data_IF_591441996241
#
_entry.id   IF_591441996241
#
_cell.length_a   1.000
_cell.length_b   1.000
_cell.length_c   1.000
_cell.angle_alpha   90.00
_cell.angle_beta   90.00
_cell.angle_gamma   90.00
#
_symmetry.space_group_name_H-M   'P 1'
#
loop_
_entity.id
_entity.type
_entity.pdbx_description
1 polymer ?
#
# COMPACT_ATOMS: atom_id res chain seq x y z
N UNK A 1 -20.97 -28.13 12.68
CA UNK A 1 -20.84 -26.45 12.49
C UNK A 1 -22.10 -26.04 12.58
N UNK A 2 -22.25 -25.01 13.65
CA UNK A 2 -23.50 -24.40 13.78
C UNK A 2 -23.47 -23.21 12.95
N UNK A 3 -24.12 -23.26 11.75
CA UNK A 3 -24.38 -21.92 11.12
C UNK A 3 -24.94 -21.00 11.59
N UNK A 4 -24.23 -19.81 11.98
CA UNK A 4 -24.50 -18.77 12.73
C UNK A 4 -24.80 -17.95 11.80
N UNK A 5 -26.39 -17.84 12.17
CA UNK A 5 -27.29 -16.98 11.16
C UNK A 5 -27.17 -15.28 11.27
N UNK A 6 -27.06 -14.62 10.68
CA UNK A 6 -26.73 -13.23 10.07
C UNK A 6 -27.70 -12.59 11.26
N UNK A 7 -27.49 -11.54 11.43
CA UNK A 7 -28.27 -10.66 12.63
C UNK A 7 -29.12 -9.95 11.35
N UNK A 8 -30.60 -9.09 11.79
CA UNK A 8 -31.20 -8.02 10.80
C UNK A 8 -30.35 -6.84 10.37
N UNK A 9 -29.25 -6.68 11.17
CA UNK A 9 -28.23 -5.39 10.80
C UNK A 9 -27.40 -5.89 9.57
N UNK A 10 -26.77 -7.15 9.61
CA UNK A 10 -25.47 -7.96 8.98
C UNK A 10 -26.14 -8.40 7.68
N UNK A 11 -27.50 -8.70 7.82
CA UNK A 11 -28.55 -9.32 6.64
C UNK A 11 -28.80 -7.64 5.74
N UNK A 12 -29.02 -6.50 6.40
CA UNK A 12 -29.65 -5.35 5.36
C UNK A 12 -27.99 -4.89 4.76
N UNK A 13 -26.53 -5.43 5.74
CA UNK A 13 -25.49 -4.86 5.21
C UNK A 13 -25.15 -5.36 4.35
N UNK A 14 -25.53 -6.95 4.30
CA UNK A 14 -24.74 -7.81 2.92
C UNK A 14 -26.02 -7.35 1.53
N UNK A 15 -27.30 -7.29 1.84
CA UNK A 15 -28.34 -6.66 0.80
C UNK A 15 -27.38 -5.57 -0.02
N UNK A 16 -26.97 -4.87 0.92
CA UNK A 16 -26.58 -3.03 0.30
C UNK A 16 -25.35 -3.40 -0.50
N UNK A 17 -24.61 -4.35 0.14
CA UNK A 17 -22.93 -5.11 -0.64
C UNK A 17 -23.73 -5.28 -1.76
N UNK A 18 -24.66 -6.32 -2.12
CA UNK A 18 -25.18 -6.95 -3.13
C UNK A 18 -25.94 -6.22 -4.13
N UNK A 19 -26.46 -5.35 -3.82
CA UNK A 19 -27.34 -4.11 -4.54
C UNK A 19 -26.26 -3.39 -5.70
N UNK A 20 -25.07 -3.06 -4.46
CA UNK A 20 -24.36 -2.19 -5.13
C UNK A 20 -23.48 -2.53 -5.86
N UNK A 21 -23.28 -4.21 -5.79
CA UNK A 21 -22.61 -4.78 -7.00
C UNK A 21 -23.09 -5.21 -7.99
N UNK A 22 -24.26 -5.32 -7.57
CA UNK A 22 -25.39 -5.49 -8.91
C UNK A 22 -25.34 -4.06 -9.72
N UNK A 23 -25.14 -2.99 -9.17
CA UNK A 23 -25.46 -1.66 -9.82
C UNK A 23 -23.79 -1.22 -10.41
N UNK A 24 -23.34 -1.90 -9.41
CA UNK A 24 -21.87 -1.53 -10.32
C UNK A 24 -21.37 -2.27 -12.28
N UNK A 25 -22.16 -3.86 -12.14
CA UNK A 25 -22.25 -4.56 -12.87
C UNK A 25 -22.53 -3.95 -14.12
N UNK A 26 -23.78 -3.41 -13.64
CA UNK A 26 -24.84 -2.41 -15.46
C UNK A 26 -23.60 -1.36 -15.43
N UNK A 27 -22.98 -0.65 -14.88
CA UNK A 27 -22.05 0.37 -15.19
C UNK A 27 -21.40 0.63 -16.45
N UNK A 28 -21.28 1.39 -17.71
CA UNK A 28 -20.34 1.20 -18.77
C UNK A 28 -19.28 1.55 -18.03
N UNK A 29 -17.82 0.78 -18.63
CA UNK A 29 -17.20 1.12 -18.07
C UNK A 29 -16.12 0.67 -17.01
N UNK A 30 -17.20 0.27 -16.21
CA UNK A 30 -16.38 -1.17 -14.89
C UNK A 30 -16.84 -2.46 -15.40
N UNK A 31 -16.56 -2.79 -16.26
CA UNK A 31 -16.20 -3.94 -17.20
C UNK A 31 -15.48 -5.30 -16.95
N UNK A 32 -14.55 -5.08 -15.89
CA UNK A 32 -14.33 -5.90 -14.98
C UNK A 32 -15.07 -6.84 -14.34
N UNK A 33 -16.54 -6.66 -14.14
CA UNK A 33 -17.52 -7.12 -13.60
C UNK A 33 -18.40 -7.38 -14.46
N UNK A 34 -18.62 -7.45 -15.50
CA UNK A 34 -19.71 -7.93 -16.50
C UNK A 34 -19.39 -9.15 -17.22
N UNK A 35 -18.41 -9.92 -17.07
CA UNK A 35 -18.17 -10.90 -18.54
C UNK A 35 -18.13 -12.73 -17.59
N UNK A 36 -18.57 -12.74 -16.15
CA UNK A 36 -17.83 -13.38 -15.36
C UNK A 36 -16.08 -13.65 -15.32
N UNK A 37 -15.72 -13.25 -16.64
CA UNK A 37 -14.14 -13.27 -16.21
C UNK A 37 -13.64 -11.96 -15.22
N UNK A 38 -13.25 -12.36 -13.77
CA UNK A 38 -13.01 -11.34 -13.21
C UNK A 38 -11.88 -10.70 -13.71
N UNK A 39 -11.34 -9.83 -13.94
CA UNK A 39 -9.99 -9.26 -14.63
C UNK A 39 -9.18 -8.91 -13.24
N UNK A 40 -8.11 -9.59 -13.13
CA UNK A 40 -7.22 -8.87 -12.02
C UNK A 40 -6.32 -7.87 -11.75
N UNK A 41 -6.30 -7.02 -10.86
CA UNK A 41 -5.67 -5.70 -11.49
C UNK A 41 -4.63 -5.52 -12.12
N UNK A 42 -3.68 -6.64 -12.24
CA UNK A 42 -2.76 -6.81 -13.10
C UNK A 42 -3.17 -6.93 -14.42
N UNK A 43 -4.47 -7.37 -14.97
CA UNK A 43 -4.83 -7.34 -16.08
C UNK A 43 -5.32 -5.89 -16.63
N UNK A 44 -5.31 -5.12 -15.78
CA UNK A 44 -5.38 -3.62 -16.66
C UNK A 44 -3.88 -3.24 -16.82
N UNK A 45 -3.06 -3.39 -15.79
CA UNK A 45 -1.45 -2.77 -15.92
C UNK A 45 -1.03 -3.64 -17.19
N UNK A 46 -1.12 -5.01 -17.35
CA UNK A 46 -0.87 -5.68 -18.37
C UNK A 46 -1.68 -5.22 -20.06
N UNK A 47 -2.95 -5.00 -20.02
CA UNK A 47 -3.75 -4.06 -21.05
C UNK A 47 -2.84 -2.76 -21.36
N UNK A 48 -2.94 -1.58 -20.53
CA UNK A 48 -2.29 -0.21 -20.41
C UNK A 48 -0.29 -1.11 -21.13
N UNK A 49 0.12 -2.09 -20.90
CA UNK A 49 1.42 -2.03 -21.22
C UNK A 49 1.13 -2.64 -23.21
N UNK A 50 -0.09 -3.17 -23.07
CA UNK A 50 0.57 -3.58 -24.72
C UNK A 50 -0.49 -2.50 -25.28
N UNK A 51 -1.30 -1.73 -25.08
CA UNK A 51 -1.57 -0.56 -25.54
C UNK A 51 -0.50 0.34 -26.01
N UNK A 52 0.52 0.74 -24.74
CA UNK A 52 1.81 1.71 -24.39
C UNK A 52 2.31 1.50 -25.99
N UNK A 53 2.86 -0.14 -25.99
CA UNK A 53 3.82 -1.04 -26.82
C UNK A 53 2.68 -0.67 -28.35
N UNK A 54 1.56 -1.12 -28.61
CA UNK A 54 1.09 -0.50 -30.08
C UNK A 54 1.06 0.44 -30.50
N UNK A 55 1.33 1.60 -29.43
CA UNK A 55 1.18 2.99 -29.59
C UNK A 55 2.54 3.71 -30.11
N UNK A 56 3.59 2.44 -30.14
CA UNK A 56 4.94 2.99 -30.23
C UNK A 56 5.88 3.34 -29.40
N UNK A 57 5.34 3.05 -28.22
CA UNK A 57 5.88 3.09 -26.45
C UNK A 57 7.01 2.39 -26.55
N UNK A 58 7.77 2.75 -25.91
CA UNK A 58 9.00 1.69 -25.06
C UNK A 58 8.61 1.70 -23.85
N UNK A 59 8.26 0.38 -23.08
CA UNK A 59 8.81 0.09 -21.54
C UNK A 59 9.53 1.12 -21.08
N UNK A 60 9.37 1.78 -19.63
CA UNK A 60 10.84 1.52 -18.47
C UNK A 60 10.94 0.56 -18.02
N UNK A 61 12.20 0.36 -17.71
CA UNK A 61 12.89 -1.00 -16.97
C UNK A 61 11.98 -0.98 -16.10
N UNK A 62 11.39 -0.11 -14.92
CA UNK A 62 10.41 -0.38 -13.67
C UNK A 62 9.29 -0.88 -14.72
N UNK A 63 8.87 -0.81 -15.41
CA UNK A 63 7.04 -1.32 -16.15
C UNK A 63 7.81 -2.77 -16.47
N UNK A 64 9.52 -3.22 -16.76
CA UNK A 64 9.17 -4.34 -16.79
C UNK A 64 9.44 -4.88 -15.92
N UNK A 65 10.40 -4.64 -14.66
CA UNK A 65 10.38 -5.52 -13.24
C UNK A 65 8.83 -5.52 -12.84
N UNK A 66 8.08 -4.48 -12.79
CA UNK A 66 6.35 -4.87 -12.36
C UNK A 66 5.94 -6.08 -13.30
N UNK A 67 6.31 -5.93 -14.58
CA UNK A 67 5.50 -7.05 -16.06
C UNK A 67 6.18 -8.56 -14.72
N UNK A 68 7.39 -8.50 -14.52
CA UNK A 68 7.98 -10.23 -14.36
C UNK A 68 7.83 -10.61 -13.13
N UNK A 69 7.41 -9.64 -11.87
CA UNK A 69 6.88 -9.67 -10.74
C UNK A 69 6.42 -8.76 -9.82
N UNK A 70 4.73 -8.74 -9.85
CA UNK A 70 4.15 -7.79 -8.95
C UNK A 70 4.59 -7.47 -7.73
N UNK A 71 4.95 -6.32 -7.55
CA UNK A 71 5.52 -5.74 -6.07
C UNK A 71 4.97 -6.28 -5.02
N UNK A 72 3.20 -6.50 -5.31
CA UNK A 72 2.00 -7.18 -4.15
C UNK A 72 2.72 -8.45 -3.69
N UNK A 73 3.51 -9.31 -4.65
CA UNK A 73 3.65 -11.11 -4.51
C UNK A 73 5.41 -10.89 -4.00
N UNK A 74 6.33 -9.86 -3.38
CA UNK A 74 7.57 -9.74 -3.01
C UNK A 74 7.65 -10.12 -1.12
N UNK A 75 6.07 -10.80 -0.85
CA UNK A 75 6.14 -11.43 0.47
C UNK A 75 7.57 -11.91 0.89
N UNK A 76 7.36 -13.02 0.18
CA UNK A 76 8.54 -13.90 0.58
C UNK A 76 9.78 -13.79 0.46
N UNK A 77 10.27 -12.90 -0.70
CA UNK A 77 11.05 -11.93 -0.87
C UNK A 77 11.94 -11.26 0.22
N UNK A 78 11.02 -10.57 0.60
CA UNK A 78 11.79 -9.83 1.95
C UNK A 78 11.50 -10.43 3.18
N UNK A 79 11.16 -11.59 3.24
CA UNK A 79 11.21 -12.68 4.30
C UNK A 79 12.40 -13.25 4.28
N UNK A 80 12.59 -13.78 3.21
CA UNK A 80 14.20 -14.37 2.87
C UNK A 80 15.01 -13.08 2.74
N UNK A 81 14.97 -11.93 2.34
CA UNK A 81 16.11 -10.79 2.73
C UNK A 81 16.07 -10.93 3.68
N UNK A 82 15.29 -10.55 4.82
CA UNK A 82 15.24 -10.32 6.29
C UNK A 82 15.78 -11.09 6.91
N UNK A 83 15.99 -12.53 6.66
CA UNK A 83 16.10 -13.58 7.00
C UNK A 83 17.64 -14.00 6.85
N UNK A 84 18.51 -13.57 5.46
CA UNK A 84 19.74 -13.87 5.18
C UNK A 84 20.58 -12.01 6.05
N UNK A 85 19.50 -11.24 6.44
CA UNK A 85 20.06 -10.22 6.92
C UNK A 85 21.21 -9.26 5.87
N UNK A 86 20.04 -9.44 4.39
CA UNK A 86 20.95 -8.78 3.04
C UNK A 86 19.74 -7.41 2.95
N UNK A 87 20.07 -7.02 2.42
CA UNK A 87 19.06 -5.72 1.22
C UNK A 87 19.23 -6.16 -0.13
N UNK A 88 17.82 -5.66 -0.51
CA UNK A 88 17.44 -5.74 -2.07
C UNK A 88 18.26 -5.40 -2.86
N UNK A 89 18.88 -6.04 -4.19
CA UNK A 89 19.36 -5.82 -5.35
C UNK A 89 18.95 -5.57 -6.60
N UNK A 90 19.27 -4.82 -7.49
CA UNK A 90 18.49 -4.86 -8.82
C UNK A 90 17.23 -4.21 -8.65
N UNK A 91 16.46 -4.64 -9.11
CA UNK A 91 15.16 -4.47 -9.53
C UNK A 91 14.38 -4.79 -8.21
N UNK A 92 14.53 -5.40 -7.41
CA UNK A 92 13.61 -5.57 -6.04
C UNK A 92 13.86 -4.86 -5.34
N UNK A 93 15.12 -3.59 -5.51
CA UNK A 93 14.65 -2.22 -4.84
C UNK A 93 13.92 -1.41 -5.18
N UNK A 94 13.44 -1.40 -6.20
CA UNK A 94 12.35 -0.66 -6.57
C UNK A 94 11.14 -1.56 -6.23
N UNK A 95 11.17 -2.72 -6.43
CA UNK A 95 9.80 -3.44 -6.27
C UNK A 95 9.08 -3.08 -4.71
N UNK A 96 10.35 -3.45 -4.02
CA UNK A 96 9.95 -2.60 -2.17
C UNK A 96 9.70 -1.23 -2.08
N UNK A 97 9.15 -0.61 -2.80
CA UNK A 97 8.91 0.78 -2.92
C UNK A 97 7.38 0.35 -2.88
N UNK A 98 6.92 -0.57 -3.61
CA UNK A 98 5.57 -0.71 -3.67
C UNK A 98 4.95 -1.34 -2.18
N UNK A 99 5.51 -2.00 -1.67
CA UNK A 99 5.07 -2.05 -0.02
C UNK A 99 5.67 -1.33 0.85
N UNK A 100 5.92 0.04 0.17
CA UNK A 100 6.67 1.06 1.32
C UNK A 100 7.70 1.19 2.05
N UNK A 101 8.39 0.19 1.68
CA UNK A 101 10.32 -0.18 1.94
C UNK A 101 11.19 0.38 0.44
N UNK A 102 11.86 1.48 1.24
CA UNK A 102 12.67 2.21 0.46
C UNK A 102 13.83 1.62 1.02
N UNK A 103 15.09 1.02 0.15
CA UNK A 103 16.42 0.98 0.65
C UNK A 103 16.73 2.37 0.25
N UNK A 104 17.96 2.69 1.40
CA UNK A 104 18.80 4.07 1.21
C UNK A 104 20.38 3.84 1.20
N UNK A 105 20.52 3.64 0.09
CA UNK A 105 22.33 3.44 -0.35
C UNK A 105 22.60 4.93 -1.16
N UNK A 106 23.63 4.95 -0.78
CA UNK A 106 25.15 4.68 -0.24
C UNK A 106 24.91 4.89 1.37
N UNK A 107 24.12 6.43 1.55
CA UNK A 107 24.67 7.08 2.79
C UNK A 107 23.72 6.60 3.99
N UNK A 108 23.20 5.85 4.12
CA UNK A 108 22.36 5.53 5.09
C UNK A 108 22.79 3.72 5.20
N UNK A 109 22.46 3.33 4.01
CA UNK A 109 22.79 1.74 4.34
C UNK A 109 21.42 1.03 5.13
N UNK A 110 20.71 1.03 5.06
CA UNK A 110 19.38 0.95 5.76
C UNK A 110 18.21 1.11 5.02
N UNK A 111 16.80 0.99 5.38
CA UNK A 111 15.70 0.92 4.50
C UNK A 111 14.65 2.29 5.26
N UNK A 112 14.16 2.61 4.74
CA UNK A 112 12.92 3.50 5.35
C UNK A 112 11.84 2.63 4.85
N UNK A 113 10.82 3.07 5.83
CA UNK A 113 9.41 3.06 5.77
C UNK A 113 8.73 3.92 5.41
N UNK A 114 7.85 4.18 4.70
CA UNK A 114 6.96 5.28 4.07
C UNK A 114 5.87 4.92 4.71
N UNK A 115 4.90 4.75 5.52
CA UNK A 115 3.19 5.02 5.98
C UNK A 115 2.65 5.85 4.92
N UNK A 116 1.20 5.30 4.72
CA UNK A 116 0.52 5.84 4.25
C UNK A 116 -1.00 5.92 4.50
N UNK A 117 -1.12 7.39 5.04
CA UNK A 117 -1.71 7.92 6.44
C UNK A 117 -2.81 8.34 5.13
N UNK A 118 -4.02 8.13 4.82
CA UNK A 118 -5.02 9.70 4.39
C UNK A 118 -5.29 10.48 5.28
N UNK A 119 -5.35 11.66 4.51
CA UNK A 119 -5.64 13.16 5.23
C UNK A 119 -4.21 13.27 6.43
N UNK A 120 -3.37 12.58 6.15
CA UNK A 120 -2.59 12.61 7.94
C UNK A 120 -3.25 12.16 9.06
N UNK A 121 -4.28 11.52 9.14
CA UNK A 121 -5.03 11.63 10.27
C UNK A 121 -4.77 9.87 11.21
N UNK A 122 -4.37 10.51 12.55
CA UNK A 122 -3.77 8.83 12.87
C UNK A 122 -3.99 9.07 14.60
N UNK A 123 -4.67 8.11 14.67
CA UNK A 123 -5.44 7.82 16.18
C UNK A 123 -4.25 7.49 17.23
N UNK A 124 -4.57 7.93 18.24
CA UNK A 124 -3.14 7.81 19.48
C UNK A 124 -2.37 6.82 19.89
N UNK A 125 -3.50 5.81 19.74
CA UNK A 125 -3.09 4.12 19.16
C UNK A 125 -2.36 4.07 18.23
N UNK A 126 -2.75 4.63 16.90
CA UNK A 126 -1.54 3.97 15.65
C UNK A 126 -0.58 5.10 16.09
N UNK A 127 -0.37 6.26 16.42
CA UNK A 127 0.66 6.81 16.71
C UNK A 127 1.91 6.26 17.71
N UNK A 128 1.40 5.91 18.60
CA UNK A 128 2.12 5.24 19.82
C UNK A 128 2.55 4.35 19.03
N UNK A 129 1.87 3.23 18.30
CA UNK A 129 2.63 2.12 17.89
C UNK A 129 3.98 2.22 16.61
N UNK A 130 2.99 3.68 16.10
CA UNK A 130 4.60 3.90 15.18
C UNK A 130 5.46 4.46 16.07
N UNK A 131 6.17 5.32 17.23
CA UNK A 131 6.20 5.46 17.70
C UNK A 131 7.48 3.94 18.48
N UNK A 132 6.52 3.09 19.13
CA UNK A 132 7.28 2.03 19.60
C UNK A 132 8.06 1.62 18.72
N UNK A 133 7.63 0.95 17.01
CA UNK A 133 8.35 0.54 15.81
C UNK A 133 9.43 0.99 15.73
N UNK A 134 9.67 2.46 15.59
CA UNK A 134 10.38 2.97 15.34
C UNK A 134 11.85 3.04 16.59
N UNK A 135 11.44 2.63 17.96
CA UNK A 135 11.90 2.48 18.91
C UNK A 135 12.78 1.32 18.43
N UNK A 136 12.27 0.22 18.42
CA UNK A 136 12.06 -0.86 18.48
C UNK A 136 13.21 -1.47 16.77
N UNK A 137 12.74 -1.09 16.11
CA UNK A 137 13.18 -1.67 14.76
C UNK A 137 13.59 -0.56 13.84
N UNK A 138 13.79 0.53 14.36
CA UNK A 138 14.45 2.16 13.48
C UNK A 138 15.14 2.82 13.85
N UNK A 139 15.69 4.04 13.81
CA UNK A 139 16.99 4.65 14.56
C UNK A 139 15.72 5.18 15.82
N UNK A 140 14.50 5.22 16.26
CA UNK A 140 14.38 5.87 17.83
C UNK A 140 13.55 7.22 17.12
N UNK A 141 13.13 7.38 15.89
CA UNK A 141 12.73 8.55 15.38
C UNK A 141 11.40 8.51 14.25
N UNK A 142 10.92 9.33 13.53
CA UNK A 142 10.06 9.79 12.55
C UNK A 142 10.60 11.02 12.16
N UNK A 143 10.37 10.78 10.85
CA UNK A 143 10.42 11.96 10.29
C UNK A 143 8.63 12.70 9.65
N UNK A 144 8.70 13.73 9.93
CA UNK A 144 7.21 14.09 9.14
C UNK A 144 7.50 14.25 7.60
N UNK A 145 6.56 14.52 7.22
CA UNK A 145 6.64 14.49 5.42
C UNK A 145 5.69 15.97 5.06
N UNK A 146 6.19 16.19 4.02
CA UNK A 146 4.78 17.68 3.34
C UNK A 146 4.07 17.03 2.58
N UNK A 147 3.48 15.81 2.90
CA UNK A 147 2.29 14.95 2.62
C UNK A 147 1.65 14.60 3.67
N UNK A 148 1.61 15.17 4.60
CA UNK A 148 0.95 15.00 6.08
C UNK A 148 1.07 13.35 6.49
N UNK A 149 2.34 13.09 6.13
CA UNK A 149 2.47 11.54 6.42
C UNK A 149 3.71 11.61 7.11
N UNK A 150 3.68 10.26 7.64
CA UNK A 150 5.04 9.67 8.51
C UNK A 150 5.94 8.84 8.06
N UNK A 151 7.46 8.69 8.57
CA UNK A 151 8.04 7.80 7.62
C UNK A 151 9.32 7.40 9.40
N UNK A 152 9.35 6.02 9.23
CA UNK A 152 10.56 5.21 10.04
C UNK A 152 11.87 5.21 9.51
N UNK A 153 12.66 5.76 9.98
CA UNK A 153 14.28 5.75 9.15
C UNK A 153 14.83 4.80 9.78
N UNK A 154 15.88 4.17 9.23
CA UNK A 154 17.47 3.60 9.88
C UNK A 154 16.67 2.14 10.21
N UNK A 155 16.21 1.49 9.52
CA UNK A 155 15.46 0.41 10.16
C UNK A 155 16.42 -0.89 9.10
N UNK A 156 16.97 -1.73 9.85
CA UNK A 156 17.89 -2.54 9.63
C UNK A 156 17.51 -3.73 8.70
N UNK A 157 18.50 -4.11 7.88
CA UNK A 157 17.96 -5.64 6.72
C UNK A 157 17.20 -6.47 7.15
N UNK A 158 17.24 -7.00 8.99
CA UNK A 158 16.56 -8.05 9.55
C UNK A 158 15.11 -7.76 9.67
N UNK A 159 14.75 -6.57 10.02
CA UNK A 159 13.38 -6.22 10.41
C UNK A 159 12.51 -5.17 9.60
N UNK A 160 12.43 -5.42 8.71
CA UNK A 160 11.16 -4.91 7.32
C UNK A 160 9.91 -5.39 7.97
N UNK A 161 10.27 -6.71 7.77
CA UNK A 161 9.05 -7.26 7.75
C UNK A 161 8.11 -7.27 9.16
N UNK A 162 9.10 -6.93 10.24
CA UNK A 162 8.29 -6.81 11.70
C UNK A 162 7.96 -5.59 11.09
N UNK A 163 8.44 -4.40 10.81
CA UNK A 163 7.92 -3.00 10.69
C UNK A 163 6.44 -3.05 10.45
N UNK A 164 6.78 -3.44 8.96
CA UNK A 164 5.17 -4.02 7.99
C UNK A 164 4.22 -4.60 8.99
N UNK A 165 4.14 -5.82 9.60
CA UNK A 165 3.45 -6.50 10.48
C UNK A 165 2.87 -5.49 11.54
N UNK A 166 4.22 -5.36 12.18
CA UNK A 166 3.63 -4.10 13.33
C UNK A 166 2.33 -3.02 12.93
N UNK A 167 2.57 -2.51 11.97
CA UNK A 167 1.71 -1.42 11.14
C UNK A 167 0.86 -1.78 11.27
N UNK A 168 0.82 -2.93 10.15
CA UNK A 168 -0.55 -4.42 9.93
C UNK A 168 -1.32 -4.31 11.15
N UNK A 169 -0.88 -4.36 12.12
CA UNK A 169 -1.75 -5.20 13.45
C UNK A 169 -2.58 -4.01 14.31
N UNK A 170 -2.06 -2.33 14.00
CA UNK A 170 -2.95 -1.24 14.03
C UNK A 170 -3.44 -0.56 13.39
N UNK A 171 -3.61 -1.56 12.14
CA UNK A 171 -4.71 -0.81 11.17
C UNK A 171 -3.98 -0.27 9.57
N UNK A 172 -2.19 0.07 9.78
CA UNK A 172 -1.61 1.02 8.75
C UNK A 172 -0.95 0.20 7.74
N UNK A 173 -1.71 0.18 6.94
CA UNK A 173 -0.94 -0.74 5.80
C UNK A 173 -0.27 0.86 4.32
N UNK A 174 0.87 -0.40 4.37
CA UNK A 174 1.82 0.83 3.36
C UNK A 174 1.53 0.42 2.17
N UNK A 175 0.91 -0.57 1.61
CA UNK A 175 0.84 -1.15 0.35
C UNK A 175 0.30 0.18 -0.34
N UNK A 176 1.22 0.52 -1.42
CA UNK A 176 1.08 1.51 -2.67
C UNK A 176 1.99 2.94 -2.36
N UNK A 177 2.44 3.07 -1.01
CA UNK A 177 2.64 4.32 -0.36
C UNK A 177 4.27 4.70 -1.27
N UNK A 178 4.41 3.67 -2.53
CA UNK A 178 5.95 3.98 -3.75
C UNK A 178 5.55 3.13 -4.67
N UNK A 179 6.54 3.12 -5.58
CA UNK A 179 7.02 2.50 -7.20
C UNK A 179 5.89 3.17 -7.82
N UNK A 180 5.67 4.75 -8.02
CA UNK A 180 4.55 4.74 -9.05
C UNK A 180 3.27 4.77 -8.69
N UNK A 181 2.55 4.36 -7.06
CA UNK A 181 1.47 4.42 -7.02
C UNK A 181 1.27 5.87 -6.11
N UNK A 182 -0.01 6.24 -5.87
CA UNK A 182 -0.57 7.37 -5.90
C UNK A 182 0.02 7.06 -4.09
N UNK A 183 0.77 8.35 -4.07
CA UNK A 183 1.14 7.83 -1.92
C UNK A 183 0.66 7.99 -0.96
N UNK A 184 0.16 9.35 -1.44
CA UNK A 184 -0.96 9.26 -0.15
C UNK A 184 -2.23 10.25 -0.70
N UNK A 185 -3.48 10.41 0.17
CA UNK A 185 -4.20 11.62 -0.18
C UNK A 185 -4.11 12.53 0.93
N UNK A 186 -3.49 13.63 0.65
CA UNK A 186 -3.33 14.79 1.74
C UNK A 186 -5.05 15.16 2.01
N UNK A 187 -4.73 16.12 2.83
CA UNK A 187 -5.97 16.88 2.96
C UNK A 187 -5.69 18.30 4.58
N UNK A 188 -6.78 19.33 4.47
CA UNK A 188 -6.25 20.12 5.20
C UNK A 188 -6.57 19.84 6.39
N UNK A 189 -5.17 20.46 7.43
CA UNK A 189 -4.84 20.02 8.84
C UNK A 189 -6.16 20.74 9.46
N UNK A 190 -7.17 21.30 8.90
CA UNK A 190 -8.30 22.08 9.86
C UNK A 190 -9.44 21.33 9.17
N UNK A 191 -9.66 20.12 8.46
CA UNK A 191 -10.61 19.32 7.82
C UNK A 191 -11.44 18.41 9.24
N UNK A 192 -12.99 19.07 9.28
CA UNK A 192 -13.73 18.91 10.39
C UNK A 192 -13.67 19.95 11.48
N UNK A 193 -12.57 20.32 11.35
CA UNK A 193 -12.65 22.03 11.87
C UNK A 193 -13.10 23.12 11.65
N UNK A 194 -13.07 23.79 10.20
CA UNK A 194 -13.04 24.77 10.17
C UNK A 194 -14.63 24.85 9.13
N UNK A 195 -15.12 26.23 10.06
CA UNK A 195 -16.82 26.24 9.26
C UNK A 195 -17.11 26.57 7.66
N UNK A 196 -16.04 26.78 7.38
CA UNK A 196 -16.05 27.19 6.12
C UNK A 196 -15.43 26.03 4.99
N UNK A 197 -15.38 24.75 5.53
CA UNK A 197 -14.96 23.81 4.73
C UNK A 197 -15.88 23.21 3.80
N UNK A 198 -15.60 23.62 2.26
CA UNK A 198 -16.16 23.06 1.27
C UNK A 198 -16.11 21.39 1.07
N UNK A 199 -16.92 20.14 1.65
CA UNK A 199 -17.12 18.84 1.10
C UNK A 199 -17.61 18.68 -0.20
#
# INVERSE_FOLDING_TARGET
MSTQDFDESQERYLKGVTAGLHIARGVPGMTGLTTGKRLRPDDFHTQARIRAQAMGGELTSQEEAKADLNPNDMWNEMVQLANAGEYPKGDDVFLMKGRGMFYVAPNQDSYMCRLRMPGGIFSSHQFRAVADLADTYGGGYTHVTTRANLQIREIGPKDPVNVLMGLQDVGIINQGSGGDNIRNITGSPLAGIDPDEII
#
